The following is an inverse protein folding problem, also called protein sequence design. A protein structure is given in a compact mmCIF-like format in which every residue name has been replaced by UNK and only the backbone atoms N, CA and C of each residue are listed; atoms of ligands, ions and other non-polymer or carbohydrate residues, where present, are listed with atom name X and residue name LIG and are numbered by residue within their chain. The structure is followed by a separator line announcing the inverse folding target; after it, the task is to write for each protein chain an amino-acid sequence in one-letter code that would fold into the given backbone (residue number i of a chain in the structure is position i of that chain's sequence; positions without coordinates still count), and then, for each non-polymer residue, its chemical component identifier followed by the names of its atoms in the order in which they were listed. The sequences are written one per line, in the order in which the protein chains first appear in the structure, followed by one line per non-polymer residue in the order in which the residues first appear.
data_IF_245877155425
#
_entry.id   IF_245877155425
#
_cell.length_a   1.000
_cell.length_b   1.000
_cell.length_c   1.000
_cell.angle_alpha   90.00
_cell.angle_beta   90.00
_cell.angle_gamma   90.00
#
_symmetry.space_group_name_H-M   'P 1'
#
loop_
_entity.id
_entity.type
_entity.pdbx_description
1 polymer ?
#
# COMPACT_ATOMS: atom_id res chain seq x y z
N UNK A 1 -8.01 8.64 11.97
CA UNK A 1 -9.40 7.84 11.21
C UNK A 1 -9.05 7.36 9.96
N UNK A 2 -9.34 5.95 9.82
CA UNK A 2 -9.68 5.19 8.49
C UNK A 2 -10.15 6.38 7.11
N UNK A 3 -8.52 6.04 6.17
CA UNK A 3 -9.27 6.92 5.07
C UNK A 3 -9.59 6.75 3.62
N UNK A 4 -10.14 5.14 3.93
CA UNK A 4 -10.59 4.18 2.85
C UNK A 4 -12.14 5.16 2.52
N UNK A 5 -12.54 5.72 3.50
CA UNK A 5 -14.25 6.38 2.95
C UNK A 5 -13.53 7.43 2.20
N UNK A 6 -12.36 7.94 1.78
CA UNK A 6 -12.08 9.46 1.53
C UNK A 6 -11.10 8.67 -0.56
N UNK A 7 -11.29 7.07 -0.56
CA UNK A 7 -10.63 6.71 -1.43
C UNK A 7 -11.92 6.68 -3.02
N UNK A 8 -11.03 7.19 -3.80
CA UNK A 8 -11.57 7.09 -5.46
C UNK A 8 -11.63 6.14 -6.03
N UNK A 9 -12.50 4.85 -5.23
CA UNK A 9 -12.14 3.51 -6.10
C UNK A 9 -12.53 3.38 -7.24
N UNK A 10 -12.70 4.42 -8.22
CA UNK A 10 -12.64 4.38 -10.11
C UNK A 10 -11.71 4.33 -10.47
N UNK A 11 -10.78 5.43 -9.66
CA UNK A 11 -9.38 5.57 -10.12
C UNK A 11 -8.61 4.82 -9.29
N UNK A 12 -8.80 4.13 -8.59
CA UNK A 12 -7.59 3.29 -7.76
C UNK A 12 -6.98 2.07 -9.04
N UNK A 13 -5.77 2.33 -8.85
CA UNK A 13 -4.99 1.50 -10.15
C UNK A 13 -4.19 0.48 -8.97
N UNK A 14 -3.76 -0.25 -9.93
CA UNK A 14 -2.62 -1.41 -8.95
C UNK A 14 -1.78 -2.83 -10.28
N UNK A 15 -0.80 -2.51 -10.46
CA UNK A 15 0.15 -3.13 -11.27
C UNK A 15 0.22 -3.89 -10.52
N UNK A 16 1.11 -5.07 -11.30
CA UNK A 16 1.59 -6.31 -10.86
C UNK A 16 0.70 -7.26 -10.23
N UNK A 17 -0.85 -6.77 -9.65
CA UNK A 17 -1.48 -7.34 -8.99
C UNK A 17 -1.98 -9.05 -9.99
N UNK A 18 -2.43 -10.11 -8.84
CA UNK A 18 -3.35 -11.19 -9.58
C UNK A 18 -4.61 -10.80 -9.75
N UNK A 19 -5.27 -11.15 -11.08
CA UNK A 19 -6.39 -11.37 -11.36
C UNK A 19 -7.42 -12.18 -10.68
N UNK A 20 -6.97 -12.95 -9.64
CA UNK A 20 -7.79 -13.58 -8.69
C UNK A 20 -8.00 -12.71 -6.87
N UNK A 21 -7.10 -12.06 -7.04
CA UNK A 21 -6.27 -11.59 -5.34
C UNK A 21 -5.76 -10.13 -5.89
N UNK A 22 -6.92 -9.52 -6.13
CA UNK A 22 -6.96 -7.99 -6.32
C UNK A 22 -7.14 -6.85 -5.49
N UNK A 23 -6.06 -5.74 -5.42
CA UNK A 23 -6.14 -4.75 -4.30
C UNK A 23 -7.07 -4.39 -3.13
N UNK A 24 -8.58 -4.78 -4.14
CA UNK A 24 -10.06 -4.47 -3.32
C UNK A 24 -9.40 -5.45 -2.26
N UNK A 25 -9.38 -6.50 -1.98
CA UNK A 25 -9.89 -7.73 -0.92
C UNK A 25 -8.70 -7.04 -0.21
N UNK A 26 -7.59 -6.12 -0.21
CA UNK A 26 -6.80 -5.83 1.05
C UNK A 26 -7.47 -4.63 1.32
N UNK A 27 -8.01 -3.83 0.86
CA UNK A 27 -8.11 -2.22 1.07
C UNK A 27 -9.66 -1.98 1.73
N UNK A 28 -10.44 -2.96 0.46
CA UNK A 28 -11.73 -1.84 0.88
C UNK A 28 -12.30 -3.02 2.36
N UNK A 29 -12.55 -1.80 3.20
CA UNK A 29 -13.17 -2.15 4.68
C UNK A 29 -14.42 -3.03 4.27
N UNK A 30 -14.16 -4.76 5.00
CA UNK A 30 -15.28 -5.72 4.90
C UNK A 30 -14.33 -6.99 4.66
N UNK A 31 -13.92 -6.47 3.39
CA UNK A 31 -12.99 -7.61 2.94
C UNK A 31 -11.49 -7.94 3.18
N UNK A 32 -10.98 -6.99 3.52
CA UNK A 32 -9.81 -6.99 4.51
C UNK A 32 -9.71 -7.80 5.93
N UNK A 33 -10.55 -8.14 6.60
CA UNK A 33 -10.92 -8.38 7.79
C UNK A 33 -11.14 -9.90 7.66
N UNK A 34 -11.39 -10.81 5.96
CA UNK A 34 -11.34 -11.92 5.93
C UNK A 34 -9.64 -12.41 5.23
N UNK A 35 -9.45 -13.59 6.21
CA UNK A 35 -8.11 -13.63 6.03
C UNK A 35 -7.96 -14.64 4.74
N UNK A 36 -9.03 -15.40 4.01
CA UNK A 36 -9.21 -15.53 3.20
C UNK A 36 -9.09 -15.16 1.66
N UNK A 37 -9.44 -13.11 1.54
CA UNK A 37 -9.17 -12.46 0.56
C UNK A 37 -7.91 -11.16 0.96
N UNK A 38 -7.12 -11.88 0.26
CA UNK A 38 -5.91 -10.71 -0.03
C UNK A 38 -5.45 -10.42 -0.91
N UNK A 39 -4.46 -9.34 -1.53
CA UNK A 39 -3.84 -8.60 -2.47
C UNK A 39 -2.65 -9.66 -2.79
N UNK A 40 -1.87 -10.44 -3.98
CA UNK A 40 -1.08 -11.16 -4.40
C UNK A 40 -0.23 -10.52 -5.46
N UNK A 41 0.46 -10.81 -5.43
CA UNK A 41 1.63 -10.56 -6.40
C UNK A 41 1.38 -11.30 -7.86
N UNK A 42 1.83 -11.23 -9.32
CA UNK A 42 1.37 -11.88 -10.28
C UNK A 42 2.48 -12.53 -11.01
N UNK A 43 3.25 -11.69 -11.04
CA UNK A 43 4.81 -12.42 -11.50
C UNK A 43 5.80 -12.55 -10.57
N UNK A 44 6.27 -11.61 -10.06
CA UNK A 44 7.30 -10.79 -9.21
C UNK A 44 6.86 -10.25 -7.83
N UNK A 45 7.75 -9.72 -6.62
CA UNK A 45 7.33 -9.47 -5.10
C UNK A 45 6.78 -8.00 -5.64
N UNK A 46 7.15 -7.77 -6.80
CA UNK A 46 7.36 -5.90 -6.63
C UNK A 46 5.24 -5.60 -7.02
N UNK A 47 5.05 -4.96 -6.26
CA UNK A 47 3.54 -4.41 -6.32
C UNK A 47 3.14 -2.66 -6.31
N UNK A 48 2.69 -2.07 -7.29
CA UNK A 48 2.52 -0.67 -7.51
C UNK A 48 1.15 -0.39 -7.43
N UNK A 49 0.99 0.20 -6.15
CA UNK A 49 -0.67 0.51 -6.00
C UNK A 49 -0.79 2.04 -6.36
N UNK A 50 -1.93 2.52 -6.56
CA UNK A 50 -2.15 3.84 -7.04
C UNK A 50 -3.33 3.80 -6.02
N UNK A 51 -3.40 5.03 -5.88
CA UNK A 51 -4.75 5.21 -4.52
C UNK A 51 -5.24 6.79 -4.58
N UNK A 52 -5.88 7.12 -5.59
CA UNK A 52 -6.27 8.75 -5.54
C UNK A 52 -7.58 8.74 -4.55
N UNK A 53 -7.68 9.99 -4.07
CA UNK A 53 -8.67 10.25 -2.74
C UNK A 53 -9.68 11.61 -3.67
N UNK A 54 -11.03 11.28 -2.99
CA UNK A 54 -11.56 12.90 -3.43
C UNK A 54 -11.81 13.43 -3.02
N UNK A 55 -11.24 13.74 -1.79
CA UNK A 55 -10.82 14.72 -1.30
C UNK A 55 -8.93 14.81 -0.62
N UNK A 56 -8.30 16.26 -0.50
CA UNK A 56 -7.15 16.19 0.20
C UNK A 56 -7.06 15.82 1.84
N UNK A 57 -6.23 14.73 1.55
CA UNK A 57 -6.07 14.33 2.83
C UNK A 57 -4.54 14.39 3.74
N UNK A 58 -4.29 14.05 4.83
CA UNK A 58 -3.29 13.90 5.71
C UNK A 58 -2.77 12.53 6.22
N UNK A 59 -1.78 12.15 5.74
CA UNK A 59 -1.23 10.75 5.94
C UNK A 59 -0.72 10.76 7.46
N UNK A 60 -0.83 9.97 8.37
CA UNK A 60 0.07 9.74 9.50
C UNK A 60 0.62 8.45 9.53
N UNK A 61 -0.01 7.22 8.80
CA UNK A 61 0.49 6.33 9.35
C UNK A 61 -0.19 5.27 8.57
N UNK A 62 0.46 4.01 8.25
CA UNK A 62 0.11 2.75 7.46
C UNK A 62 0.20 1.46 7.94
N UNK A 63 -1.40 0.95 7.96
CA UNK A 63 -1.06 -0.55 8.53
C UNK A 63 -1.39 -1.61 7.48
N UNK A 64 -0.08 -2.61 7.08
CA UNK A 64 -0.05 -3.52 6.14
C UNK A 64 -0.14 -4.75 7.15
N UNK A 65 -1.06 -5.26 6.92
CA UNK A 65 -0.86 -7.23 7.71
C UNK A 65 -0.45 -7.84 6.39
N UNK A 66 0.50 -8.90 6.21
CA UNK A 66 0.84 -9.83 5.37
C UNK A 66 1.31 -11.41 6.59
N UNK A 67 1.70 -12.33 5.44
CA UNK A 67 2.05 -13.18 6.27
C UNK A 67 3.74 -12.54 6.57
N UNK A 68 4.46 -13.30 7.64
CA UNK A 68 6.09 -13.09 7.49
C UNK A 68 7.13 -13.25 7.18
N UNK A 69 6.41 -14.15 5.85
CA UNK A 69 7.56 -14.69 4.90
C UNK A 69 7.23 -14.19 3.16
N UNK A 70 6.11 -14.39 3.18
CA UNK A 70 5.28 -13.36 1.67
C UNK A 70 5.22 -12.09 1.98
N UNK A 71 5.36 -11.57 2.92
CA UNK A 71 4.25 -10.25 3.22
C UNK A 71 5.23 -8.81 2.81
N UNK A 72 4.79 -7.65 2.58
CA UNK A 72 5.88 -6.71 2.27
C UNK A 72 6.91 -6.17 3.19
N UNK A 73 7.83 -6.00 3.14
CA UNK A 73 8.97 -5.37 3.62
C UNK A 73 9.45 -4.28 3.33
N UNK A 74 10.00 -4.15 2.48
CA UNK A 74 10.33 -2.33 1.73
C UNK A 74 9.01 -1.70 1.20
N UNK A 75 8.21 -0.90 1.65
CA UNK A 75 7.36 -0.03 1.26
C UNK A 75 7.78 1.48 0.82
N UNK A 76 7.53 1.52 -0.34
CA UNK A 76 8.04 3.11 -0.94
C UNK A 76 6.59 3.64 -0.85
N UNK A 77 6.73 5.10 -0.61
CA UNK A 77 5.29 5.83 -0.56
C UNK A 77 5.38 7.09 -1.47
N UNK A 78 4.71 7.22 -2.37
CA UNK A 78 4.93 8.89 -3.24
C UNK A 78 3.13 9.62 -3.13
N UNK A 79 3.21 11.11 -2.41
CA UNK A 79 1.76 11.70 -2.31
C UNK A 79 2.41 12.61 -3.52
N UNK A 80 0.91 12.50 -4.30
CA UNK A 80 0.56 13.44 -5.00
C UNK A 80 0.99 13.28 -6.54
N UNK A 81 1.29 11.87 -6.47
CA UNK A 81 2.56 11.09 -7.87
C UNK A 81 1.34 10.80 -8.71
N UNK A 82 1.01 10.67 -10.38
CA UNK A 82 -0.37 9.93 -10.87
C UNK A 82 0.92 9.40 -11.98
N UNK A 83 0.22 8.70 -12.16
CA UNK A 83 1.01 7.39 -13.73
C UNK A 83 2.59 6.96 -13.35
N UNK A 84 2.73 6.50 -12.00
CA UNK A 84 4.02 5.83 -11.95
C UNK A 84 3.91 4.25 -12.47
N UNK A 85 5.29 4.14 -13.04
CA UNK A 85 5.58 2.67 -12.97
C UNK A 85 6.84 1.86 -12.59
N UNK A 86 7.14 1.02 -12.75
CA UNK A 86 8.28 0.36 -12.51
C UNK A 86 9.27 0.46 -12.79
N UNK A 87 9.43 1.17 -14.07
CA UNK A 87 10.47 1.77 -14.88
C UNK A 87 10.81 3.20 -14.40
N UNK A 88 9.68 3.74 -14.00
CA UNK A 88 10.02 5.24 -13.44
C UNK A 88 10.03 5.67 -11.87
N UNK A 89 9.46 4.67 -11.23
CA UNK A 89 9.23 4.83 -9.64
C UNK A 89 10.44 4.87 -9.02
N UNK A 90 11.60 4.29 -9.30
CA UNK A 90 13.37 4.69 -8.93
C UNK A 90 13.47 6.16 -9.23
N UNK A 91 12.84 6.61 -10.05
CA UNK A 91 13.95 7.52 -10.42
C UNK A 91 13.14 8.98 -10.13
N UNK A 92 11.96 8.84 -9.20
CA UNK A 92 11.20 9.76 -8.36
C UNK A 92 11.66 9.84 -7.22
N UNK A 93 11.75 10.96 -6.68
CA UNK A 93 12.00 10.82 -4.93
C UNK A 93 11.02 10.75 -4.44
N UNK A 94 11.11 9.40 -3.27
CA UNK A 94 10.06 9.01 -2.31
C UNK A 94 9.42 9.80 -1.33
N UNK A 95 8.84 9.69 -1.37
CA UNK A 95 7.92 10.99 0.01
C UNK A 95 9.03 10.32 1.42
N UNK A 96 8.45 9.27 1.21
CA UNK A 96 8.44 8.06 2.59
C UNK A 96 9.30 6.67 2.09
N UNK A 97 9.51 6.11 3.22
CA UNK A 97 10.07 4.61 2.88
C UNK A 97 9.90 4.06 4.89
N UNK A 98 8.97 3.29 4.19
CA UNK A 98 9.08 2.15 5.73
C UNK A 98 9.39 1.15 5.41
N UNK A 99 9.99 0.40 6.48
CA UNK A 99 10.45 -0.83 6.36
C UNK A 99 9.76 -1.97 7.34
N UNK A 100 9.01 -2.49 6.89
CA UNK A 100 8.28 -3.39 7.59
C UNK A 100 8.94 -4.71 8.15
N UNK A 101 8.77 -4.90 9.57
CA UNK A 101 9.57 -5.74 10.15
C UNK A 101 8.21 -7.48 10.19
N UNK A 102 8.44 -8.13 10.52
CA UNK A 102 7.59 -9.51 10.75
C UNK A 102 6.78 -8.82 11.66
N UNK A 103 7.08 -8.33 13.04
CA UNK A 103 5.99 -8.04 14.05
C UNK A 103 5.21 -6.67 13.63
N UNK A 104 5.42 -5.99 12.41
CA UNK A 104 4.51 -5.34 11.84
C UNK A 104 3.84 -5.40 11.07
N UNK A 105 3.85 -6.46 10.98
CA UNK A 105 2.53 -7.28 9.34
C UNK A 105 1.66 -7.91 10.13
N UNK A 106 1.80 -7.95 12.05
CA UNK A 106 0.60 -8.46 12.89
C UNK A 106 -0.04 -7.66 13.17
N UNK A 107 -0.55 -6.59 12.23
CA UNK A 107 -1.86 -5.51 12.28
C UNK A 107 -1.13 -4.12 13.04
N UNK A 108 0.01 -3.61 12.94
CA UNK A 108 0.88 -2.66 13.60
C UNK A 108 1.17 -1.73 13.00
N UNK A 109 0.44 -0.52 13.36
CA UNK A 109 0.55 0.45 12.04
C UNK A 109 1.77 1.07 12.22
N UNK A 110 2.79 1.20 10.95
CA UNK A 110 3.47 2.07 10.85
C UNK A 110 3.71 3.48 10.57
N UNK A 111 4.32 4.41 11.21
CA UNK A 111 4.08 5.90 11.68
C UNK A 111 5.21 6.33 10.31
N UNK A 112 4.66 7.21 9.37
CA UNK A 112 5.47 8.15 8.32
C UNK A 112 5.72 9.23 8.71
N UNK A 113 6.72 10.28 8.02
CA UNK A 113 6.60 11.58 8.59
C UNK A 113 5.51 11.96 7.57
N UNK A 114 4.86 12.55 8.03
CA UNK A 114 3.21 13.17 8.82
C UNK A 114 4.12 14.47 7.97
N UNK A 115 4.58 15.43 7.82
CA UNK A 115 5.40 16.24 7.44
C UNK A 115 5.44 16.16 6.00
N UNK A 116 5.59 15.76 4.83
CA UNK A 116 5.49 15.40 3.81
C UNK A 116 4.41 14.64 3.32
N UNK A 117 3.52 14.43 4.10
CA UNK A 117 1.76 13.62 4.03
C UNK A 117 1.28 15.20 4.01
N UNK A 118 1.20 16.29 4.07
CA UNK A 118 0.06 17.06 4.79
C UNK A 118 -0.94 17.58 3.86
N UNK A 119 -1.00 16.96 2.83
CA UNK A 119 -1.88 17.43 1.28
C UNK A 119 -1.92 16.64 0.61
N UNK A 120 -2.38 15.26 0.75
CA UNK A 120 -2.11 14.02 -0.38
C UNK A 120 -3.31 13.76 -1.02
N UNK A 121 -3.12 13.83 -2.17
CA UNK A 121 -4.75 13.99 -2.97
C UNK A 121 -4.81 12.14 -3.86
N UNK A 122 -3.27 12.13 -4.23
CA UNK A 122 -3.04 10.65 -4.37
C UNK A 122 -1.73 10.43 -3.67
N UNK A 123 -1.86 8.66 -2.99
CA UNK A 123 -0.96 7.96 -2.86
C UNK A 123 -0.42 7.18 -3.67
N UNK A 124 0.75 6.76 -4.20
CA UNK A 124 1.14 5.40 -4.79
C UNK A 124 2.15 4.68 -3.67
N UNK A 125 2.12 3.57 -3.59
CA UNK A 125 2.93 2.54 -3.12
C UNK A 125 3.17 1.72 -3.45
N UNK A 126 4.86 1.50 -3.43
CA UNK A 126 5.46 0.32 -4.13
C UNK A 126 6.22 -0.19 -3.35
N UNK A 127 5.88 -1.47 -3.39
CA UNK A 127 6.32 -2.63 -2.80
C UNK A 127 7.36 -3.18 -3.50
N UNK A 128 8.89 -3.10 -2.80
CA UNK A 128 10.12 -3.32 -3.58
C UNK A 128 10.60 -4.26 -3.08
N UNK A 129 10.04 -5.36 -1.93
CA UNK A 129 10.60 -6.47 -1.62
C UNK A 129 10.20 -6.68 -0.64
N UNK A 130 9.63 -8.33 -0.27
CA UNK A 130 9.00 -9.23 0.75
C UNK A 130 10.35 -9.66 1.82
N UNK A 131 9.42 -10.03 2.66
CA UNK A 131 10.38 -10.61 3.85
C UNK A 131 11.40 -11.53 3.65
N UNK A 132 10.91 -12.36 3.35
CA UNK A 132 11.22 -13.92 3.10
C UNK A 132 11.38 -14.22 1.81
N UNK A 133 12.24 -13.26 0.95
CA UNK A 133 12.43 -13.15 -0.67
C UNK A 133 11.48 -14.78 -1.35
N UNK A 134 10.28 -14.72 -0.95
CA UNK A 134 9.20 -15.20 -1.80
C UNK A 134 9.40 -14.41 -3.10
N UNK A 135 8.98 -15.58 -3.99
CA UNK A 135 8.61 -14.96 -5.47
C UNK A 135 7.69 -13.78 -5.78
N UNK A 136 6.96 -14.14 -4.43
CA UNK A 136 5.71 -12.80 -4.94
C UNK A 136 5.02 -12.25 -3.56
N UNK A 137 4.49 -11.18 -3.75
CA UNK A 137 4.25 -10.61 -1.92
C UNK A 137 2.60 -10.83 -1.85
N UNK A 138 2.53 -11.47 -0.76
CA UNK A 138 0.74 -11.05 -0.23
C UNK A 138 0.71 -10.34 0.57
N UNK A 139 -0.46 -9.66 0.45
CA UNK A 139 -1.25 -8.18 1.31
C UNK A 139 -2.65 -8.33 1.55
N UNK A 140 -2.82 -9.26 3.17
CA UNK A 140 -4.31 -9.42 3.48
C UNK A 140 -4.75 -8.14 4.48
N UNK A 141 -4.14 -6.96 4.35
CA UNK A 141 -5.10 -5.97 4.93
C UNK A 141 -4.08 -4.80 4.57
N UNK A 142 -4.21 -3.76 4.15
CA UNK A 142 -4.07 -2.23 3.87
C UNK A 142 -4.73 -1.36 4.49
N UNK A 143 -4.35 -0.66 5.50
CA UNK A 143 -5.40 0.75 6.20
C UNK A 143 -4.18 1.94 5.94
N UNK A 144 -5.10 2.74 5.75
CA UNK A 144 -4.41 3.85 5.25
C UNK A 144 -4.85 5.24 6.43
N UNK A 145 -4.08 5.50 7.34
CA UNK A 145 -4.49 6.27 8.58
C UNK A 145 -4.25 7.62 8.52
N UNK A 146 -4.88 8.66 8.65
CA UNK A 146 -4.78 9.55 8.69
C UNK A 146 -6.30 10.84 9.19
N UNK A 147 -6.53 11.93 8.88
CA UNK A 147 -7.66 12.79 9.24
C UNK A 147 -7.36 13.91 7.60
N UNK A 148 -8.52 14.75 7.48
CA UNK A 148 -9.00 15.20 6.42
C UNK A 148 -8.60 17.16 6.54
#
# INVERSE_FOLDING_TARGET
ADLVEFVEWPGVECLNQNSSHSLVNALKQGYREDDGLYLESDSDEQLLIYIPFTQVVKLHSILVKGDPEEGPKTVKLFANKEHMGFSNVNDFPTSDTVVLLPNNLEGKPAALKYVKFQNVRSLTIFVEDNQGGADVTKVQKLVLYGST
#
